data_IF_811461925271
#
_entry.id   IF_811461925271
#
_cell.length_a   1.000
_cell.length_b   1.000
_cell.length_c   1.000
_cell.angle_alpha   90.00
_cell.angle_beta   90.00
_cell.angle_gamma   90.00
#
_symmetry.space_group_name_H-M   'P 1'
#
loop_
_entity.id
_entity.type
_entity.pdbx_description
1 polymer ?
2 polymer ?
3 non-polymer ?
4 water ?
#
# COMPACT_ATOMS: atom_id res chain seq x y z
N UNK A 6 15.39 9.63 -11.26
CA UNK A 6 16.17 10.64 -11.95
C UNK A 6 16.19 10.36 -13.46
N UNK A 7 15.97 11.42 -14.25
CA UNK A 7 15.79 11.31 -15.69
C UNK A 7 17.01 10.75 -16.43
N UNK A 8 18.17 10.64 -15.77
CA UNK A 8 19.31 9.98 -16.39
C UNK A 8 19.11 8.47 -16.45
N UNK A 9 18.59 7.89 -15.36
CA UNK A 9 18.42 6.44 -15.24
C UNK A 9 17.13 5.97 -15.90
N UNK A 10 16.09 6.80 -15.92
CA UNK A 10 14.74 6.35 -16.26
C UNK A 10 13.96 7.53 -16.80
N UNK A 11 13.07 7.24 -17.73
CA UNK A 11 12.25 8.31 -18.29
C UNK A 11 10.98 8.45 -17.46
N UNK A 12 10.54 9.67 -17.16
CA UNK A 12 9.36 9.86 -16.31
C UNK A 12 8.16 9.08 -16.81
N UNK A 13 7.34 8.62 -15.86
CA UNK A 13 6.07 8.01 -16.23
C UNK A 13 5.22 9.00 -17.01
N UNK A 14 5.33 10.30 -16.68
CA UNK A 14 4.54 11.30 -17.38
C UNK A 14 4.94 11.42 -18.86
N UNK A 15 6.08 10.86 -19.26
CA UNK A 15 6.50 10.89 -20.65
C UNK A 15 6.03 9.65 -21.44
N UNK A 16 5.53 8.60 -20.79
CA UNK A 16 5.15 7.36 -21.48
C UNK A 16 4.19 7.59 -22.64
N UNK A 17 4.42 6.89 -23.74
CA UNK A 17 3.48 6.84 -24.86
C UNK A 17 2.29 5.93 -24.50
N UNK A 18 1.24 5.94 -25.32
CA UNK A 18 0.15 4.97 -25.09
C UNK A 18 0.62 3.54 -25.14
N UNK A 19 1.54 3.25 -26.06
CA UNK A 19 2.16 1.93 -26.11
C UNK A 19 2.84 1.63 -24.79
N UNK A 20 3.68 2.54 -24.31
CA UNK A 20 4.30 2.37 -23.00
C UNK A 20 3.24 2.16 -21.92
N UNK A 21 2.12 2.89 -22.00
CA UNK A 21 1.04 2.71 -21.02
C UNK A 21 0.51 1.27 -21.09
N UNK A 22 0.07 0.86 -22.29
CA UNK A 22 -0.48 -0.49 -22.46
C UNK A 22 0.54 -1.55 -22.03
N UNK A 23 1.82 -1.30 -22.33
CA UNK A 23 2.88 -2.25 -21.98
C UNK A 23 2.87 -2.55 -20.49
N UNK A 24 2.91 -1.49 -19.66
CA UNK A 24 2.87 -1.66 -18.21
C UNK A 24 1.54 -2.25 -17.78
N UNK A 25 0.46 -1.91 -18.49
CA UNK A 25 -0.85 -2.45 -18.14
C UNK A 25 -0.91 -3.95 -18.35
N UNK A 26 -0.07 -4.51 -19.24
CA UNK A 26 -0.10 -5.95 -19.51
C UNK A 26 0.36 -6.79 -18.32
N UNK A 27 1.11 -6.21 -17.38
CA UNK A 27 1.58 -6.94 -16.23
C UNK A 27 0.70 -6.84 -15.01
N UNK A 28 -0.45 -6.19 -15.13
CA UNK A 28 -1.39 -6.07 -14.03
C UNK A 28 -2.30 -7.30 -14.00
N UNK A 29 -3.42 -7.19 -13.30
CA UNK A 29 -4.27 -8.33 -13.00
C UNK A 29 -4.95 -8.84 -14.27
N UNK A 30 -5.06 -10.17 -14.38
CA UNK A 30 -5.72 -10.77 -15.54
C UNK A 30 -7.04 -10.07 -15.82
N UNK A 31 -7.83 -9.80 -14.78
CA UNK A 31 -9.17 -9.26 -14.96
C UNK A 31 -9.19 -7.86 -15.58
N UNK A 32 -8.03 -7.22 -15.77
CA UNK A 32 -8.00 -5.85 -16.26
C UNK A 32 -7.57 -5.73 -17.73
N UNK A 33 -7.15 -6.82 -18.36
CA UNK A 33 -6.67 -6.74 -19.74
C UNK A 33 -7.78 -6.38 -20.72
N UNK A 34 -9.00 -6.90 -20.52
CA UNK A 34 -10.15 -6.58 -21.35
C UNK A 34 -10.25 -5.09 -21.64
N UNK A 35 -9.60 -4.29 -20.80
CA UNK A 35 -9.68 -2.86 -20.94
C UNK A 35 -8.57 -2.27 -21.83
N UNK A 36 -7.40 -2.91 -21.90
CA UNK A 36 -6.28 -2.29 -22.61
C UNK A 36 -6.63 -2.03 -24.07
N UNK A 37 -7.57 -2.80 -24.64
CA UNK A 37 -8.06 -2.49 -25.98
C UNK A 37 -8.54 -1.05 -26.07
N UNK A 38 -9.32 -0.61 -25.08
CA UNK A 38 -9.89 0.73 -25.15
C UNK A 38 -8.87 1.81 -24.80
N UNK A 39 -7.99 1.54 -23.83
CA UNK A 39 -6.90 2.47 -23.55
C UNK A 39 -6.11 2.76 -24.81
N UNK A 40 -5.75 1.70 -25.54
CA UNK A 40 -5.15 1.80 -26.85
C UNK A 40 -5.93 2.77 -27.74
N UNK A 41 -7.17 2.38 -28.07
CA UNK A 41 -7.96 3.13 -29.04
C UNK A 41 -8.08 4.61 -28.67
N UNK A 42 -8.12 4.92 -27.38
CA UNK A 42 -8.21 6.31 -26.96
C UNK A 42 -6.85 7.00 -26.91
N UNK A 43 -5.77 6.27 -27.18
CA UNK A 43 -4.42 6.82 -27.18
C UNK A 43 -4.07 7.40 -25.80
N UNK A 44 -4.35 6.62 -24.76
CA UNK A 44 -4.12 7.07 -23.39
C UNK A 44 -2.62 7.09 -23.10
N UNK A 45 -2.10 8.23 -22.68
CA UNK A 45 -0.66 8.37 -22.45
C UNK A 45 -0.34 8.47 -20.96
N UNK A 46 0.96 8.32 -20.64
CA UNK A 46 1.39 8.34 -19.27
C UNK A 46 1.02 9.63 -18.57
N UNK A 47 1.07 10.75 -19.30
CA UNK A 47 0.37 12.00 -19.00
C UNK A 47 -0.95 11.79 -18.30
N UNK A 48 -1.94 11.37 -19.10
CA UNK A 48 -3.31 11.21 -18.64
C UNK A 48 -3.43 10.09 -17.62
N UNK A 49 -2.58 9.07 -17.74
CA UNK A 49 -2.73 7.90 -16.88
C UNK A 49 -2.57 8.29 -15.43
N UNK A 50 -1.50 9.03 -15.12
CA UNK A 50 -1.17 9.40 -13.75
C UNK A 50 -2.32 10.12 -13.03
N UNK A 51 -3.27 10.65 -13.79
CA UNK A 51 -4.37 11.42 -13.24
C UNK A 51 -5.71 10.91 -13.74
N UNK A 52 -5.76 9.68 -14.26
CA UNK A 52 -7.01 9.12 -14.76
C UNK A 52 -8.11 9.28 -13.72
N UNK A 53 -9.28 9.71 -14.18
CA UNK A 53 -10.42 9.98 -13.31
C UNK A 53 -11.41 8.83 -13.37
N UNK A 54 -12.34 8.83 -12.42
CA UNK A 54 -13.43 7.87 -12.48
C UNK A 54 -14.09 7.90 -13.85
N UNK A 55 -14.67 9.05 -14.21
CA UNK A 55 -15.40 9.14 -15.46
C UNK A 55 -14.57 8.64 -16.63
N UNK A 56 -13.25 8.85 -16.59
CA UNK A 56 -12.41 8.37 -17.67
C UNK A 56 -12.33 6.86 -17.66
N UNK A 57 -12.07 6.28 -16.49
CA UNK A 57 -12.13 4.83 -16.32
C UNK A 57 -13.46 4.28 -16.82
N UNK A 58 -14.54 5.00 -16.60
CA UNK A 58 -15.82 4.48 -17.04
C UNK A 58 -15.93 4.56 -18.56
N UNK A 59 -15.39 5.62 -19.13
CA UNK A 59 -15.44 5.72 -20.59
C UNK A 59 -14.54 4.68 -21.24
N UNK A 60 -13.48 4.29 -20.56
CA UNK A 60 -12.64 3.24 -21.11
C UNK A 60 -13.27 1.85 -20.98
N UNK A 61 -14.48 1.76 -20.45
CA UNK A 61 -15.20 0.51 -20.28
C UNK A 61 -15.12 -0.10 -18.90
N UNK A 62 -14.55 0.59 -17.92
CA UNK A 62 -14.33 0.03 -16.58
C UNK A 62 -15.49 0.49 -15.70
N UNK A 63 -16.53 -0.33 -15.66
CA UNK A 63 -17.66 -0.07 -14.77
C UNK A 63 -17.42 -0.67 -13.39
N UNK A 64 -17.05 -1.96 -13.34
CA UNK A 64 -16.90 -2.64 -12.07
C UNK A 64 -15.86 -1.94 -11.21
N UNK A 65 -16.28 -1.19 -10.19
CA UNK A 65 -15.33 -0.32 -9.52
C UNK A 65 -14.28 -1.12 -8.75
N UNK A 66 -14.48 -2.41 -8.57
CA UNK A 66 -13.35 -3.25 -8.19
C UNK A 66 -12.25 -3.18 -9.23
N UNK A 67 -12.61 -3.24 -10.51
CA UNK A 67 -11.61 -3.13 -11.56
C UNK A 67 -11.00 -1.74 -11.54
N UNK A 68 -11.83 -0.71 -11.41
CA UNK A 68 -11.32 0.64 -11.20
C UNK A 68 -10.27 0.67 -10.10
N UNK A 69 -10.62 0.19 -8.92
CA UNK A 69 -9.73 0.28 -7.77
C UNK A 69 -8.42 -0.43 -8.04
N UNK A 70 -8.47 -1.54 -8.78
CA UNK A 70 -7.23 -2.20 -9.13
C UNK A 70 -6.35 -1.26 -9.94
N UNK A 71 -6.94 -0.61 -10.94
CA UNK A 71 -6.18 0.30 -11.80
C UNK A 71 -5.60 1.45 -10.98
N UNK A 72 -6.45 2.09 -10.15
CA UNK A 72 -5.99 3.25 -9.42
C UNK A 72 -4.94 2.88 -8.37
N UNK A 73 -5.05 1.68 -7.77
CA UNK A 73 -4.02 1.24 -6.84
C UNK A 73 -2.69 1.04 -7.56
N UNK A 74 -2.74 0.57 -8.81
CA UNK A 74 -1.54 0.54 -9.63
C UNK A 74 -1.04 1.95 -9.93
N UNK A 75 -1.95 2.84 -10.33
CA UNK A 75 -1.50 4.17 -10.71
C UNK A 75 -1.01 4.93 -9.49
N UNK A 76 -1.61 4.69 -8.32
CA UNK A 76 -1.09 5.29 -7.10
C UNK A 76 0.38 4.90 -6.89
N UNK A 77 0.69 3.62 -7.07
CA UNK A 77 2.08 3.19 -7.00
C UNK A 77 2.91 3.92 -8.05
N UNK A 78 2.37 4.03 -9.27
CA UNK A 78 3.03 4.80 -10.31
C UNK A 78 3.37 6.20 -9.82
N UNK A 79 2.44 6.82 -9.10
CA UNK A 79 2.67 8.16 -8.58
C UNK A 79 3.76 8.16 -7.52
N UNK A 80 3.74 7.18 -6.61
CA UNK A 80 4.81 7.11 -5.63
C UNK A 80 6.15 7.09 -6.32
N UNK A 81 6.23 6.40 -7.46
CA UNK A 81 7.51 6.28 -8.16
C UNK A 81 7.90 7.62 -8.80
N UNK A 82 6.96 8.28 -9.46
CA UNK A 82 7.30 9.44 -10.29
C UNK A 82 7.54 10.70 -9.49
N UNK A 83 6.78 10.91 -8.41
CA UNK A 83 6.86 12.09 -7.57
C UNK A 83 7.58 11.84 -6.25
N UNK A 84 7.38 10.66 -5.66
CA UNK A 84 7.82 10.38 -4.31
C UNK A 84 9.25 9.93 -4.16
N UNK A 85 9.75 9.11 -5.08
CA UNK A 85 11.07 8.54 -4.90
C UNK A 85 12.13 9.64 -4.72
N UNK A 86 12.09 10.67 -5.57
CA UNK A 86 13.06 11.79 -5.50
C UNK A 86 12.91 12.63 -4.25
N UNK A 87 11.86 12.40 -3.46
CA UNK A 87 11.27 13.34 -2.52
C UNK A 87 11.17 12.80 -1.10
N UNK A 88 10.79 11.54 -0.94
CA UNK A 88 10.47 10.98 0.37
C UNK A 88 11.77 10.72 1.11
N UNK A 89 11.91 11.31 2.28
CA UNK A 89 13.04 11.02 3.15
C UNK A 89 12.53 10.80 4.57
N UNK A 90 13.46 10.43 5.46
CA UNK A 90 13.07 10.13 6.84
C UNK A 90 12.39 11.31 7.51
N UNK A 91 12.78 12.55 7.18
CA UNK A 91 12.06 13.70 7.74
C UNK A 91 10.60 13.70 7.31
N UNK A 92 10.37 13.71 6.00
CA UNK A 92 9.06 13.49 5.40
C UNK A 92 8.26 12.46 6.19
N UNK A 93 8.78 11.23 6.27
CA UNK A 93 8.05 10.15 6.92
C UNK A 93 7.70 10.51 8.36
N UNK A 94 8.65 11.10 9.09
CA UNK A 94 8.40 11.44 10.49
C UNK A 94 7.32 12.51 10.60
N UNK A 95 7.35 13.47 9.67
CA UNK A 95 6.34 14.51 9.63
C UNK A 95 4.95 13.92 9.41
N UNK A 96 4.86 12.93 8.51
CA UNK A 96 3.58 12.29 8.23
C UNK A 96 3.06 11.51 9.45
N UNK A 97 3.96 10.89 10.21
CA UNK A 97 3.53 10.20 11.42
C UNK A 97 3.05 11.17 12.48
N UNK A 98 3.89 12.12 12.84
CA UNK A 98 3.48 13.13 13.83
C UNK A 98 2.19 13.83 13.39
N UNK A 99 2.02 14.06 12.09
CA UNK A 99 0.83 14.77 11.62
C UNK A 99 -0.44 13.94 11.85
N UNK A 100 -0.40 12.64 11.57
CA UNK A 100 -1.64 11.89 11.70
C UNK A 100 -1.98 11.67 13.16
N UNK A 101 -0.98 11.72 14.04
CA UNK A 101 -1.23 11.59 15.47
C UNK A 101 -1.80 12.87 16.05
N UNK A 102 -1.18 14.01 15.68
CA UNK A 102 -1.72 15.31 16.03
C UNK A 102 -3.17 15.43 15.58
N UNK A 103 -3.45 15.07 14.33
CA UNK A 103 -4.81 15.22 13.83
C UNK A 103 -5.77 14.35 14.63
N UNK A 104 -5.39 13.09 14.89
CA UNK A 104 -6.15 12.24 15.79
C UNK A 104 -6.43 12.92 17.12
N UNK A 105 -5.40 13.47 17.75
CA UNK A 105 -5.60 14.15 19.04
C UNK A 105 -6.60 15.28 18.91
N UNK A 106 -6.39 16.17 17.93
CA UNK A 106 -7.28 17.32 17.79
C UNK A 106 -8.69 16.87 17.42
N UNK A 107 -8.82 15.77 16.65
CA UNK A 107 -10.10 15.11 16.47
C UNK A 107 -10.75 14.78 17.80
N UNK A 108 -10.05 14.02 18.66
CA UNK A 108 -10.65 13.55 19.91
C UNK A 108 -11.11 14.71 20.78
N UNK A 109 -10.18 15.60 21.16
CA UNK A 109 -10.55 16.75 22.00
C UNK A 109 -11.63 17.60 21.33
N UNK A 110 -11.65 17.66 20.00
CA UNK A 110 -12.73 18.35 19.31
C UNK A 110 -14.09 17.74 19.57
N UNK A 111 -14.26 16.46 19.22
CA UNK A 111 -15.48 15.69 19.43
C UNK A 111 -16.09 15.92 20.81
N UNK A 112 -15.19 16.02 21.78
CA UNK A 112 -15.59 15.96 23.17
C UNK A 112 -16.23 17.27 23.62
N UNK A 113 -15.92 18.38 22.97
CA UNK A 113 -16.56 19.65 23.29
C UNK A 113 -17.83 19.89 22.48
N UNK A 114 -18.08 19.13 21.42
CA UNK A 114 -19.29 19.34 20.63
C UNK A 114 -20.54 19.11 21.49
N UNK A 115 -21.65 19.67 21.04
CA UNK A 115 -22.90 19.50 21.77
C UNK A 115 -23.47 18.11 21.67
N UNK A 116 -23.20 17.40 20.57
CA UNK A 116 -23.81 16.10 20.32
C UNK A 116 -23.01 14.95 20.95
N UNK A 117 -21.95 15.25 21.73
CA UNK A 117 -21.09 14.23 22.31
C UNK A 117 -21.88 13.31 23.22
N UNK A 118 -21.79 12.00 22.96
CA UNK A 118 -22.27 10.99 23.91
C UNK A 118 -21.15 10.04 24.27
N UNK A 119 -19.89 10.45 24.05
CA UNK A 119 -18.78 9.53 24.24
C UNK A 119 -18.67 8.97 25.64
N UNK A 120 -19.17 9.70 26.64
CA UNK A 120 -19.15 9.13 27.97
C UNK A 120 -20.21 8.06 28.16
N UNK A 121 -21.15 7.93 27.23
CA UNK A 121 -22.20 6.92 27.30
C UNK A 121 -22.03 5.81 26.28
N UNK A 122 -21.76 6.16 25.03
CA UNK A 122 -21.79 5.17 23.96
C UNK A 122 -20.52 4.32 23.95
N UNK A 123 -20.68 3.08 23.52
CA UNK A 123 -19.54 2.25 23.19
C UNK A 123 -19.50 1.95 21.69
N UNK A 124 -20.28 2.70 20.92
CA UNK A 124 -20.31 2.59 19.47
C UNK A 124 -19.25 3.51 18.87
N UNK A 125 -18.19 2.93 18.31
CA UNK A 125 -17.02 3.67 17.91
C UNK A 125 -17.13 4.13 16.45
N UNK A 126 -17.13 5.43 16.18
CA UNK A 126 -17.41 5.91 14.81
C UNK A 126 -16.33 5.54 13.82
N UNK A 127 -16.73 5.47 12.56
CA UNK A 127 -15.83 4.96 11.53
C UNK A 127 -14.63 5.89 11.28
N UNK A 128 -14.82 7.22 11.43
CA UNK A 128 -13.68 8.13 11.48
C UNK A 128 -12.55 7.53 12.29
N UNK A 129 -12.86 7.05 13.50
CA UNK A 129 -11.85 6.58 14.44
C UNK A 129 -11.00 5.49 13.82
N UNK A 130 -11.67 4.48 13.26
CA UNK A 130 -10.93 3.37 12.66
C UNK A 130 -10.02 3.85 11.54
N UNK A 131 -10.56 4.63 10.59
CA UNK A 131 -9.71 5.09 9.49
C UNK A 131 -8.55 5.90 10.01
N UNK A 132 -8.76 6.67 11.07
CA UNK A 132 -7.65 7.46 11.63
C UNK A 132 -6.60 6.55 12.26
N UNK A 133 -7.02 5.72 13.21
CA UNK A 133 -6.13 4.77 13.85
C UNK A 133 -5.36 3.98 12.81
N UNK A 134 -6.07 3.44 11.84
CA UNK A 134 -5.43 2.63 10.81
C UNK A 134 -4.41 3.46 10.07
N UNK A 135 -4.81 4.66 9.66
CA UNK A 135 -3.89 5.50 8.90
C UNK A 135 -2.64 5.81 9.72
N UNK A 136 -2.81 6.07 11.01
CA UNK A 136 -1.64 6.38 11.82
C UNK A 136 -0.70 5.19 11.87
N UNK A 137 -1.26 4.00 12.09
CA UNK A 137 -0.46 2.78 12.08
C UNK A 137 0.29 2.65 10.76
N UNK A 138 -0.35 3.04 9.66
CA UNK A 138 0.36 3.06 8.39
C UNK A 138 1.57 3.97 8.43
N UNK A 139 1.38 5.19 8.95
CA UNK A 139 2.49 6.13 9.04
C UNK A 139 3.65 5.53 9.81
N UNK A 140 3.34 4.81 10.90
CA UNK A 140 4.39 4.20 11.73
C UNK A 140 5.05 3.02 11.04
N UNK A 141 4.30 2.26 10.23
CA UNK A 141 4.91 1.16 9.50
C UNK A 141 5.85 1.70 8.43
N UNK A 142 5.44 2.77 7.76
CA UNK A 142 6.29 3.40 6.75
C UNK A 142 7.59 3.91 7.36
N UNK A 143 7.49 4.60 8.50
CA UNK A 143 8.69 5.04 9.20
C UNK A 143 9.63 3.88 9.48
N UNK A 144 9.07 2.74 9.91
CA UNK A 144 9.92 1.61 10.28
C UNK A 144 10.47 0.88 9.07
N UNK A 145 9.71 0.82 7.97
CA UNK A 145 10.24 0.20 6.77
C UNK A 145 11.42 0.98 6.21
N UNK A 146 11.45 2.30 6.47
CA UNK A 146 12.56 3.14 6.08
C UNK A 146 13.72 3.00 7.05
N UNK A 147 13.41 2.75 8.33
CA UNK A 147 14.48 2.65 9.31
C UNK A 147 15.26 1.34 9.18
N UNK A 148 14.60 0.25 8.77
CA UNK A 148 15.28 -1.05 8.68
C UNK A 148 16.35 -1.06 7.60
N UNK A 149 16.15 -0.34 6.50
CA UNK A 149 17.14 -0.40 5.42
C UNK A 149 18.31 0.53 5.66
N UNK A 150 18.36 1.21 6.83
CA UNK A 150 19.36 2.21 7.20
C UNK A 150 19.98 1.84 8.57
N UNK A 151 20.91 2.64 9.10
CA UNK A 151 21.31 2.44 10.50
C UNK A 151 20.18 2.64 11.51
N UNK A 159 16.53 -1.18 17.86
CA UNK A 159 15.92 -2.48 18.11
C UNK A 159 14.93 -2.38 19.25
N UNK A 160 15.46 -1.90 20.38
CA UNK A 160 14.59 -1.49 21.48
C UNK A 160 13.51 -0.54 20.97
N UNK A 161 13.94 0.60 20.41
CA UNK A 161 12.99 1.61 19.93
C UNK A 161 12.15 1.10 18.75
N UNK A 162 12.62 0.09 18.01
CA UNK A 162 11.75 -0.48 16.97
C UNK A 162 10.56 -1.20 17.59
N UNK A 163 10.78 -1.88 18.70
CA UNK A 163 9.69 -2.57 19.34
C UNK A 163 8.67 -1.58 19.90
N UNK A 164 9.15 -0.48 20.47
CA UNK A 164 8.29 0.60 20.95
C UNK A 164 7.14 0.87 19.99
N UNK A 165 7.47 1.33 18.78
CA UNK A 165 6.43 1.72 17.82
C UNK A 165 5.51 0.54 17.55
N UNK A 166 6.09 -0.65 17.41
CA UNK A 166 5.27 -1.81 17.11
C UNK A 166 4.26 -2.03 18.23
N UNK A 167 4.74 -2.03 19.48
CA UNK A 167 3.84 -2.16 20.62
C UNK A 167 2.79 -1.07 20.60
N UNK A 168 3.23 0.17 20.34
CA UNK A 168 2.29 1.29 20.40
C UNK A 168 1.19 1.12 19.38
N UNK A 169 1.58 0.87 18.12
CA UNK A 169 0.59 0.52 17.11
C UNK A 169 -0.33 -0.62 17.58
N UNK A 170 0.24 -1.63 18.25
CA UNK A 170 -0.60 -2.72 18.73
C UNK A 170 -1.56 -2.24 19.82
N UNK A 171 -1.06 -1.42 20.76
CA UNK A 171 -1.96 -0.90 21.79
C UNK A 171 -3.16 -0.22 21.15
N UNK A 172 -2.94 0.53 20.06
CA UNK A 172 -4.04 1.09 19.28
C UNK A 172 -5.03 0.01 18.87
N UNK A 173 -4.53 -1.04 18.22
CA UNK A 173 -5.42 -2.08 17.71
C UNK A 173 -6.25 -2.69 18.82
N UNK A 174 -5.65 -2.95 19.98
CA UNK A 174 -6.45 -3.53 21.06
C UNK A 174 -7.36 -2.51 21.72
N UNK A 175 -7.00 -1.22 21.69
CA UNK A 175 -7.86 -0.19 22.26
C UNK A 175 -9.22 -0.16 21.54
N UNK A 176 -9.19 -0.09 20.20
CA UNK A 176 -10.42 0.02 19.42
C UNK A 176 -11.20 -1.28 19.36
N UNK A 177 -10.63 -2.39 19.80
CA UNK A 177 -11.36 -3.65 19.86
C UNK A 177 -12.03 -3.89 21.21
N UNK A 178 -11.60 -3.18 22.26
CA UNK A 178 -12.16 -3.36 23.60
C UNK A 178 -13.60 -2.89 23.67
N UNK A 179 -14.48 -3.76 24.15
CA UNK A 179 -15.85 -3.36 24.42
C UNK A 179 -15.85 -2.30 25.50
N UNK A 180 -15.56 -1.06 25.10
CA UNK A 180 -15.26 0.05 25.99
C UNK A 180 -16.14 1.24 25.66
N UNK A 181 -16.41 2.04 26.68
CA UNK A 181 -16.99 3.35 26.42
C UNK A 181 -16.04 4.16 25.54
N UNK A 182 -16.58 5.14 24.84
CA UNK A 182 -15.74 5.84 23.88
C UNK A 182 -14.89 6.90 24.57
N UNK A 183 -15.39 7.48 25.67
CA UNK A 183 -14.55 8.38 26.46
C UNK A 183 -13.27 7.67 26.92
N UNK A 184 -13.40 6.45 27.46
CA UNK A 184 -12.20 5.71 27.87
C UNK A 184 -11.37 5.29 26.66
N UNK A 185 -12.01 4.82 25.60
CA UNK A 185 -11.26 4.54 24.39
C UNK A 185 -10.51 5.79 23.95
N UNK A 186 -11.16 6.96 24.06
CA UNK A 186 -10.52 8.21 23.62
C UNK A 186 -9.34 8.58 24.52
N UNK A 187 -9.49 8.45 25.83
CA UNK A 187 -8.36 8.67 26.71
C UNK A 187 -7.20 7.75 26.36
N UNK A 188 -7.49 6.47 26.13
CA UNK A 188 -6.42 5.52 25.86
C UNK A 188 -5.69 5.89 24.57
N UNK A 189 -6.45 6.20 23.52
CA UNK A 189 -5.87 6.54 22.23
C UNK A 189 -5.07 7.82 22.36
N UNK A 190 -5.64 8.80 23.06
CA UNK A 190 -4.94 10.06 23.28
C UNK A 190 -3.56 9.80 23.87
N UNK A 191 -3.46 8.83 24.79
CA UNK A 191 -2.16 8.52 25.38
C UNK A 191 -1.20 7.94 24.34
N UNK A 192 -1.61 6.88 23.64
CA UNK A 192 -0.73 6.30 22.62
C UNK A 192 -0.26 7.40 21.68
N UNK A 193 -1.16 8.32 21.30
CA UNK A 193 -0.82 9.34 20.34
C UNK A 193 0.35 10.19 20.82
N UNK A 194 0.24 10.71 22.05
CA UNK A 194 1.26 11.57 22.60
C UNK A 194 2.61 10.86 22.67
N UNK A 195 2.65 9.59 23.10
CA UNK A 195 3.94 8.89 23.23
C UNK A 195 4.49 8.45 21.88
N UNK A 196 3.63 7.94 20.98
CA UNK A 196 4.10 7.54 19.65
C UNK A 196 4.86 8.69 18.99
N UNK A 197 4.32 9.90 19.10
CA UNK A 197 5.03 11.08 18.61
C UNK A 197 6.38 11.22 19.29
N UNK A 198 6.40 11.21 20.62
CA UNK A 198 7.65 11.38 21.32
C UNK A 198 8.72 10.41 20.86
N UNK A 199 8.32 9.15 20.64
CA UNK A 199 9.24 8.16 20.11
C UNK A 199 9.73 8.60 18.75
N UNK A 200 8.81 9.11 17.94
CA UNK A 200 9.16 9.60 16.61
C UNK A 200 10.18 10.73 16.70
N UNK A 201 9.93 11.72 17.58
CA UNK A 201 10.92 12.78 17.77
C UNK A 201 12.27 12.20 18.16
N UNK A 202 12.25 11.22 19.06
CA UNK A 202 13.48 10.63 19.56
C UNK A 202 14.25 9.94 18.44
N UNK A 203 13.56 9.13 17.64
CA UNK A 203 14.19 8.49 16.49
C UNK A 203 14.88 9.53 15.63
N UNK A 204 14.21 10.67 15.39
CA UNK A 204 14.78 11.72 14.56
C UNK A 204 16.00 12.32 15.22
N UNK A 205 15.86 12.78 16.48
CA UNK A 205 16.95 13.45 17.17
C UNK A 205 18.20 12.58 17.20
N UNK A 206 18.02 11.27 17.19
CA UNK A 206 19.12 10.32 17.18
C UNK A 206 19.68 10.06 15.80
N UNK A 207 19.27 10.78 14.76
CA UNK A 207 19.63 10.45 13.38
C UNK A 207 20.70 11.38 12.82
N UNK A 208 21.64 10.78 12.10
CA UNK A 208 22.72 11.53 11.45
C UNK A 208 22.14 12.60 10.55
N UNK A 209 22.66 13.80 10.66
CA UNK A 209 22.11 14.89 9.87
C UNK A 209 22.48 14.85 8.38
N UNK A 210 23.40 13.96 7.86
CA UNK A 210 23.47 13.82 6.40
C UNK A 210 22.44 12.85 5.85
N UNK A 211 22.27 11.68 6.48
CA UNK A 211 21.35 10.66 5.94
C UNK A 211 19.88 11.07 6.10
N UNK A 212 19.54 11.71 7.22
CA UNK A 212 18.14 11.96 7.58
C UNK A 212 17.37 12.72 6.51
N UNK A 213 18.05 13.51 5.68
CA UNK A 213 17.36 14.24 4.62
C UNK A 213 17.52 13.61 3.25
N UNK A 214 18.47 12.70 3.08
CA UNK A 214 18.68 12.06 1.79
C UNK A 214 17.49 11.15 1.48
N UNK A 215 17.13 11.07 0.20
CA UNK A 215 16.09 10.19 -0.29
C UNK A 215 16.71 9.06 -1.12
N UNK A 216 15.85 8.18 -1.63
CA UNK A 216 16.35 7.04 -2.38
C UNK A 216 16.67 7.43 -3.83
N UNK A 217 17.48 6.61 -4.50
CA UNK A 217 17.81 6.86 -5.91
C UNK A 217 17.61 5.60 -6.74
N UNK A 218 17.74 5.74 -8.05
CA UNK A 218 17.64 4.61 -8.98
C UNK A 218 19.03 4.23 -9.47
N UNK A 219 19.13 2.99 -9.95
CA UNK A 219 20.39 2.48 -10.49
C UNK A 219 20.08 1.43 -11.54
N UNK A 220 20.87 1.39 -12.62
CA UNK A 220 20.80 0.30 -13.57
C UNK A 220 21.93 -0.67 -13.28
N UNK A 221 21.63 -1.96 -13.38
CA UNK A 221 22.51 -3.05 -12.97
C UNK A 221 22.30 -4.20 -13.96
N UNK A 222 23.37 -4.62 -14.63
CA UNK A 222 23.26 -5.62 -15.69
C UNK A 222 23.79 -6.96 -15.18
N UNK A 223 22.99 -8.00 -15.33
CA UNK A 223 23.41 -9.34 -14.96
C UNK A 223 23.75 -10.14 -16.21
N UNK A 224 24.67 -11.07 -16.03
CA UNK A 224 25.13 -11.99 -17.05
C UNK A 224 24.97 -13.41 -16.53
N UNK A 225 24.14 -14.21 -17.19
CA UNK A 225 24.03 -15.61 -16.82
C UNK A 225 25.15 -16.40 -17.49
N UNK A 226 25.53 -17.51 -16.87
CA UNK A 226 26.65 -18.34 -17.34
C UNK A 226 26.20 -19.69 -17.86
N UNK A 227 24.92 -20.02 -17.74
CA UNK A 227 24.32 -21.21 -18.31
C UNK A 227 22.92 -20.86 -18.73
N UNK A 228 22.34 -21.61 -19.66
CA UNK A 228 20.98 -21.29 -20.13
C UNK A 228 19.92 -21.21 -19.03
N UNK A 229 19.45 -19.98 -18.77
CA UNK A 229 18.34 -19.67 -17.88
C UNK A 229 18.69 -19.84 -16.39
N UNK A 230 19.97 -19.74 -16.05
CA UNK A 230 20.44 -20.01 -14.70
C UNK A 230 19.79 -19.08 -13.69
N UNK A 231 19.85 -19.48 -12.43
CA UNK A 231 19.46 -18.58 -11.38
C UNK A 231 20.36 -17.36 -11.36
N UNK A 232 19.74 -16.17 -11.39
CA UNK A 232 20.48 -14.96 -11.09
C UNK A 232 20.95 -14.93 -9.64
N UNK A 233 20.26 -15.67 -8.75
CA UNK A 233 20.66 -15.82 -7.38
C UNK A 233 20.21 -14.72 -6.44
N UNK A 234 18.95 -14.29 -6.57
CA UNK A 234 18.37 -13.35 -5.64
C UNK A 234 17.02 -13.87 -5.14
N UNK A 235 16.64 -13.40 -3.96
CA UNK A 235 15.36 -13.72 -3.37
C UNK A 235 14.53 -12.44 -3.39
N UNK A 236 13.25 -12.57 -3.74
CA UNK A 236 12.39 -11.42 -3.99
C UNK A 236 11.07 -11.64 -3.28
N UNK A 237 10.70 -10.69 -2.44
CA UNK A 237 9.39 -10.68 -1.79
C UNK A 237 8.50 -9.71 -2.54
N UNK A 238 7.24 -10.07 -2.70
CA UNK A 238 6.28 -9.18 -3.31
C UNK A 238 5.25 -8.82 -2.23
N UNK A 239 5.37 -7.60 -1.70
CA UNK A 239 4.53 -7.12 -0.62
C UNK A 239 3.08 -7.00 -1.08
N UNK A 240 2.17 -6.90 -0.12
CA UNK A 240 0.76 -6.71 -0.46
C UNK A 240 0.55 -5.33 -1.08
N UNK A 241 1.31 -4.34 -0.61
CA UNK A 241 1.25 -3.00 -1.16
C UNK A 241 1.65 -2.93 -2.62
N UNK A 242 2.22 -4.01 -3.19
CA UNK A 242 2.58 -4.11 -4.59
C UNK A 242 4.07 -4.13 -4.86
N UNK A 243 4.89 -3.92 -3.83
CA UNK A 243 6.33 -3.76 -4.02
C UNK A 243 7.00 -5.09 -4.35
N UNK A 244 8.04 -5.03 -5.15
CA UNK A 244 8.87 -6.18 -5.44
C UNK A 244 10.23 -5.88 -4.85
N UNK A 245 10.55 -6.54 -3.74
CA UNK A 245 11.67 -6.17 -2.89
C UNK A 245 12.65 -7.33 -2.82
N UNK A 246 13.91 -7.06 -3.13
CA UNK A 246 14.97 -8.05 -2.99
C UNK A 246 15.34 -8.16 -1.51
N UNK A 247 15.27 -9.38 -0.98
CA UNK A 247 15.52 -9.63 0.44
C UNK A 247 16.88 -10.23 0.72
N UNK A 248 17.68 -10.48 -0.30
CA UNK A 248 18.95 -11.16 -0.14
C UNK A 248 19.39 -11.77 -1.45
N UNK A 249 20.67 -12.14 -1.51
CA UNK A 249 21.21 -12.88 -2.63
C UNK A 249 21.86 -14.16 -2.14
N UNK A 250 22.31 -14.98 -3.07
CA UNK A 250 23.00 -16.23 -2.76
C UNK A 250 24.45 -16.13 -3.20
N UNK A 251 25.34 -16.69 -2.37
CA UNK A 251 26.77 -16.68 -2.65
C UNK A 251 27.08 -17.18 -4.05
N UNK A 252 28.22 -16.75 -4.60
CA UNK A 252 28.69 -17.23 -5.90
C UNK A 252 27.59 -17.20 -6.95
N UNK A 253 26.75 -16.24 -6.86
CA UNK A 253 25.71 -15.93 -7.80
C UNK A 253 26.12 -14.70 -8.61
N UNK A 254 25.65 -14.58 -9.86
CA UNK A 254 25.82 -13.29 -10.56
C UNK A 254 25.44 -12.11 -9.68
N UNK A 255 24.29 -12.20 -9.02
CA UNK A 255 23.81 -11.13 -8.16
C UNK A 255 24.80 -10.82 -7.03
N UNK A 256 25.37 -11.84 -6.40
CA UNK A 256 26.28 -11.60 -5.28
C UNK A 256 27.56 -10.96 -5.75
N UNK A 257 28.14 -11.45 -6.83
CA UNK A 257 29.42 -10.92 -7.29
C UNK A 257 29.28 -9.49 -7.79
N UNK A 258 28.21 -9.18 -8.52
CA UNK A 258 28.03 -7.81 -8.99
C UNK A 258 28.05 -6.78 -7.86
N UNK A 259 27.95 -7.22 -6.60
CA UNK A 259 28.21 -6.38 -5.44
C UNK A 259 27.27 -5.19 -5.42
N UNK A 260 26.33 -5.17 -6.37
CA UNK A 260 25.46 -4.02 -6.53
C UNK A 260 24.01 -4.30 -6.17
N UNK A 261 23.66 -5.54 -5.85
CA UNK A 261 22.31 -5.87 -5.41
C UNK A 261 22.35 -6.14 -3.91
N UNK A 262 21.45 -5.50 -3.17
CA UNK A 262 21.49 -5.57 -1.72
C UNK A 262 20.09 -5.75 -1.16
N UNK A 263 20.04 -6.30 0.05
CA UNK A 263 18.76 -6.55 0.68
C UNK A 263 18.07 -5.23 1.00
N UNK A 264 16.80 -5.13 0.62
CA UNK A 264 16.03 -3.91 0.73
C UNK A 264 15.77 -3.25 -0.60
N UNK A 265 16.62 -3.50 -1.60
CA UNK A 265 16.41 -2.90 -2.92
C UNK A 265 15.06 -3.32 -3.48
N UNK A 266 14.46 -2.45 -4.29
CA UNK A 266 13.15 -2.73 -4.89
C UNK A 266 13.23 -2.72 -6.41
N UNK A 267 12.70 -3.76 -7.05
CA UNK A 267 12.76 -3.88 -8.51
C UNK A 267 11.80 -2.87 -9.10
N UNK A 268 12.34 -1.87 -9.80
CA UNK A 268 11.52 -0.83 -10.44
C UNK A 268 11.33 -1.12 -11.92
N UNK A 269 12.39 -1.51 -12.64
CA UNK A 269 12.24 -2.01 -14.00
C UNK A 269 13.00 -3.30 -14.17
N UNK A 270 12.49 -4.13 -15.09
CA UNK A 270 13.17 -5.32 -15.57
C UNK A 270 13.33 -5.17 -17.07
N UNK A 271 14.57 -5.28 -17.56
CA UNK A 271 14.93 -5.01 -18.96
C UNK A 271 14.21 -3.76 -19.51
N UNK A 272 14.40 -2.64 -18.82
CA UNK A 272 13.86 -1.34 -19.19
C UNK A 272 12.34 -1.33 -19.27
N UNK A 273 11.68 -2.32 -18.66
CA UNK A 273 10.24 -2.32 -18.53
C UNK A 273 9.86 -2.05 -17.07
N UNK A 274 9.09 -1.00 -16.83
CA UNK A 274 8.61 -0.73 -15.48
C UNK A 274 7.62 -1.81 -15.05
N UNK A 275 7.93 -2.50 -13.94
CA UNK A 275 7.10 -3.60 -13.44
C UNK A 275 6.46 -3.25 -12.10
N UNK A 276 6.20 -1.97 -11.84
CA UNK A 276 5.90 -1.56 -10.47
C UNK A 276 4.56 -2.12 -10.00
N UNK A 277 3.48 -1.90 -10.74
CA UNK A 277 2.29 -2.50 -10.13
C UNK A 277 2.08 -3.98 -10.37
N UNK A 278 3.06 -4.71 -10.90
CA UNK A 278 2.81 -5.98 -11.58
C UNK A 278 2.50 -7.12 -10.62
N UNK A 279 1.83 -8.13 -11.14
CA UNK A 279 1.64 -9.35 -10.39
C UNK A 279 2.94 -10.12 -10.42
N UNK A 280 3.29 -10.72 -9.27
CA UNK A 280 4.51 -11.51 -9.16
C UNK A 280 4.70 -12.34 -10.43
N UNK A 281 3.66 -13.11 -10.76
CA UNK A 281 3.56 -13.91 -11.98
C UNK A 281 4.22 -13.23 -13.16
N UNK A 282 3.75 -12.02 -13.51
CA UNK A 282 4.24 -11.34 -14.71
C UNK A 282 5.66 -10.79 -14.51
N UNK A 283 5.98 -10.33 -13.30
CA UNK A 283 7.37 -10.02 -12.97
C UNK A 283 8.25 -11.24 -13.15
N UNK A 284 7.83 -12.37 -12.60
CA UNK A 284 8.57 -13.60 -12.77
C UNK A 284 8.82 -13.85 -14.24
N UNK A 285 7.77 -13.76 -15.04
CA UNK A 285 7.90 -13.93 -16.48
C UNK A 285 8.95 -12.98 -17.05
N UNK A 286 8.88 -11.71 -16.65
CA UNK A 286 9.86 -10.72 -17.08
C UNK A 286 11.29 -11.17 -16.79
N UNK A 287 11.57 -11.50 -15.52
CA UNK A 287 12.93 -11.85 -15.13
C UNK A 287 13.45 -13.06 -15.89
N UNK A 288 12.56 -14.00 -16.19
CA UNK A 288 12.94 -15.27 -16.83
C UNK A 288 13.08 -15.14 -18.34
N UNK A 289 12.53 -14.10 -18.94
CA UNK A 289 12.40 -14.03 -20.39
C UNK A 289 13.74 -14.33 -21.06
N UNK A 290 14.77 -13.56 -20.73
CA UNK A 290 16.05 -13.74 -21.39
C UNK A 290 16.94 -14.61 -20.55
N UNK A 291 17.25 -15.83 -20.98
CA UNK A 291 18.11 -16.70 -20.16
C UNK A 291 19.53 -16.19 -20.02
N UNK A 292 19.92 -15.16 -20.78
CA UNK A 292 21.32 -14.74 -20.89
C UNK A 292 21.69 -13.61 -19.94
N UNK A 293 20.75 -13.11 -19.15
CA UNK A 293 21.01 -11.98 -18.29
C UNK A 293 19.78 -11.14 -18.12
N UNK A 294 19.90 -10.13 -17.26
CA UNK A 294 18.77 -9.25 -17.02
C UNK A 294 19.32 -7.89 -16.65
N UNK A 295 18.62 -6.85 -17.11
CA UNK A 295 18.90 -5.48 -16.72
C UNK A 295 17.90 -5.12 -15.64
N UNK A 296 18.40 -4.68 -14.49
CA UNK A 296 17.51 -4.33 -13.39
C UNK A 296 17.65 -2.85 -13.11
N UNK A 297 16.50 -2.17 -13.03
CA UNK A 297 16.45 -0.85 -12.44
C UNK A 297 16.03 -1.02 -10.98
N UNK A 298 16.93 -0.67 -10.07
CA UNK A 298 16.72 -0.84 -8.64
C UNK A 298 16.58 0.51 -7.96
N UNK A 299 15.59 0.60 -7.08
CA UNK A 299 15.43 1.71 -6.13
C UNK A 299 16.36 1.48 -4.95
N UNK A 300 17.34 2.35 -4.79
CA UNK A 300 18.38 2.17 -3.79
C UNK A 300 18.18 3.15 -2.62
N UNK A 301 18.32 2.62 -1.40
CA UNK A 301 18.18 3.42 -0.20
C UNK A 301 19.39 4.33 0.00
N UNK A 302 19.18 5.52 0.60
CA UNK A 302 20.26 6.52 0.69
C UNK A 302 21.54 6.00 1.31
N UNK A 303 21.45 5.04 2.25
CA UNK A 303 22.58 4.50 3.00
C UNK A 303 23.78 4.11 2.12
N UNK B 3 -5.11 -11.53 0.29
CA UNK B 3 -5.70 -11.56 -1.03
C UNK B 3 -6.72 -12.68 -1.22
N UNK B 4 -7.97 -12.40 -0.83
CA UNK B 4 -9.07 -13.36 -0.86
C UNK B 4 -9.95 -13.17 -2.09
N UNK B 5 -10.72 -14.20 -2.43
CA UNK B 5 -11.45 -14.22 -3.70
C UNK B 5 -12.77 -13.45 -3.61
N UNK B 6 -13.33 -13.15 -4.78
CA UNK B 6 -14.62 -12.46 -4.85
C UNK B 6 -15.68 -13.25 -4.08
N UNK B 7 -15.80 -14.55 -4.36
CA UNK B 7 -16.75 -15.35 -3.60
C UNK B 7 -16.44 -15.32 -2.11
N UNK B 8 -15.15 -15.23 -1.73
CA UNK B 8 -14.76 -15.10 -0.32
C UNK B 8 -15.42 -13.88 0.32
N UNK B 9 -15.31 -12.73 -0.36
CA UNK B 9 -15.93 -11.50 0.13
C UNK B 9 -17.42 -11.72 0.37
N UNK B 10 -18.12 -12.26 -0.63
CA UNK B 10 -19.56 -12.46 -0.48
C UNK B 10 -19.88 -13.23 0.80
N UNK B 11 -19.11 -14.28 1.09
CA UNK B 11 -19.36 -15.02 2.33
C UNK B 11 -18.99 -14.21 3.56
N UNK B 12 -17.95 -13.37 3.45
CA UNK B 12 -17.61 -12.49 4.56
C UNK B 12 -18.72 -11.49 4.85
N UNK B 13 -19.34 -10.96 3.79
CA UNK B 13 -20.48 -10.05 3.96
C UNK B 13 -21.67 -10.76 4.59
N UNK B 14 -22.03 -11.94 4.07
CA UNK B 14 -23.13 -12.68 4.68
C UNK B 14 -22.85 -12.94 6.15
N UNK B 15 -21.58 -13.12 6.51
CA UNK B 15 -21.26 -13.40 7.91
C UNK B 15 -21.40 -12.13 8.74
N UNK B 16 -20.79 -11.02 8.29
CA UNK B 16 -20.65 -9.82 9.11
C UNK B 16 -21.62 -8.70 8.77
N UNK B 17 -22.26 -8.75 7.61
CA UNK B 17 -23.24 -7.75 7.21
C UNK B 17 -24.47 -8.47 6.70
N UNK B 18 -25.12 -9.23 7.57
CA UNK B 18 -26.30 -10.00 7.13
C UNK B 18 -27.41 -9.11 6.60
N UNK B 19 -27.79 -8.10 7.37
CA UNK B 19 -28.86 -7.20 6.94
C UNK B 19 -28.57 -6.64 5.55
N UNK B 20 -27.32 -6.33 5.28
CA UNK B 20 -26.96 -5.68 4.03
C UNK B 20 -26.86 -6.68 2.89
N UNK B 21 -26.67 -7.96 3.19
CA UNK B 21 -26.47 -8.94 2.14
C UNK B 21 -27.75 -9.19 1.34
N UNK B 22 -28.87 -9.40 2.03
CA UNK B 22 -30.12 -9.56 1.30
C UNK B 22 -30.31 -8.37 0.37
N UNK B 23 -30.14 -7.15 0.90
CA UNK B 23 -30.39 -5.95 0.11
C UNK B 23 -29.32 -5.71 -0.95
N UNK B 24 -28.04 -5.92 -0.63
CA UNK B 24 -26.96 -5.46 -1.51
C UNK B 24 -25.95 -6.54 -1.87
N UNK B 25 -26.32 -7.82 -1.79
CA UNK B 25 -25.40 -8.86 -2.26
C UNK B 25 -24.93 -8.54 -3.68
N UNK B 26 -25.84 -8.17 -4.57
CA UNK B 26 -25.51 -8.14 -5.98
C UNK B 26 -24.50 -7.06 -6.31
N UNK B 27 -24.55 -5.91 -5.64
CA UNK B 27 -23.61 -4.83 -5.95
C UNK B 27 -22.17 -5.29 -5.78
N UNK B 28 -21.92 -6.19 -4.85
CA UNK B 28 -20.55 -6.70 -4.69
C UNK B 28 -20.23 -7.68 -5.79
N UNK B 29 -21.21 -8.48 -6.21
CA UNK B 29 -21.01 -9.33 -7.37
C UNK B 29 -20.85 -8.49 -8.63
N UNK B 30 -21.83 -7.61 -8.90
CA UNK B 30 -21.80 -6.79 -10.11
C UNK B 30 -20.46 -6.05 -10.27
N UNK B 31 -19.90 -5.56 -9.17
CA UNK B 31 -18.70 -4.75 -9.24
C UNK B 31 -17.40 -5.52 -9.00
N UNK B 32 -17.46 -6.83 -8.78
CA UNK B 32 -16.26 -7.65 -8.65
C UNK B 32 -15.38 -7.16 -7.50
N UNK B 33 -15.97 -7.10 -6.30
CA UNK B 33 -15.26 -6.58 -5.14
C UNK B 33 -14.41 -7.71 -4.57
N UNK B 34 -13.16 -7.80 -5.00
CA UNK B 34 -12.23 -8.78 -4.44
C UNK B 34 -11.72 -8.32 -3.07
N UNK B 35 -10.96 -9.20 -2.43
CA UNK B 35 -10.27 -8.87 -1.20
C UNK B 35 -9.56 -7.53 -1.29
N UNK B 36 -8.63 -7.39 -2.23
CA UNK B 36 -7.90 -6.12 -2.34
C UNK B 36 -8.87 -4.96 -2.52
N UNK B 37 -9.98 -5.19 -3.22
CA UNK B 37 -10.91 -4.10 -3.53
C UNK B 37 -11.71 -3.69 -2.30
N UNK B 38 -12.17 -4.67 -1.52
CA UNK B 38 -12.94 -4.40 -0.31
C UNK B 38 -12.21 -3.44 0.62
N UNK B 39 -10.89 -3.64 0.77
CA UNK B 39 -10.11 -2.88 1.71
C UNK B 39 -9.92 -1.44 1.29
N UNK B 40 -10.16 -1.12 0.03
CA UNK B 40 -10.03 0.25 -0.43
C UNK B 40 -11.36 0.96 -0.42
N UNK B 41 -12.37 0.37 0.19
CA UNK B 41 -13.73 0.84 0.03
C UNK B 41 -14.05 1.99 0.98
N UNK B 42 -14.88 2.91 0.50
CA UNK B 42 -15.19 4.15 1.20
C UNK B 42 -16.66 4.46 1.01
N UNK B 43 -17.18 5.30 1.89
CA UNK B 43 -18.57 5.72 1.77
C UNK B 43 -18.88 6.15 0.34
N UNK B 44 -18.07 7.05 -0.23
CA UNK B 44 -18.34 7.58 -1.57
C UNK B 44 -18.35 6.44 -2.59
N UNK B 45 -17.43 5.50 -2.46
CA UNK B 45 -17.43 4.38 -3.40
C UNK B 45 -18.68 3.53 -3.25
N UNK B 46 -19.00 3.15 -2.02
CA UNK B 46 -20.17 2.32 -1.78
C UNK B 46 -21.44 2.93 -2.37
N UNK B 47 -21.58 4.25 -2.25
CA UNK B 47 -22.71 4.91 -2.88
C UNK B 47 -22.66 4.71 -4.39
N UNK B 48 -21.45 4.60 -4.94
CA UNK B 48 -21.32 4.44 -6.39
C UNK B 48 -21.70 3.02 -6.82
N UNK B 49 -21.45 1.99 -5.99
CA UNK B 49 -21.97 0.68 -6.35
C UNK B 49 -23.48 0.54 -6.16
N UNK B 50 -24.16 1.54 -5.60
CA UNK B 50 -25.60 1.49 -5.53
C UNK B 50 -26.20 1.24 -4.16
N UNK B 51 -25.40 1.26 -3.10
CA UNK B 51 -25.94 1.33 -1.75
C UNK B 51 -26.36 2.78 -1.51
N UNK B 52 -27.63 3.08 -1.74
CA UNK B 52 -28.09 4.46 -1.72
C UNK B 52 -28.23 5.03 -0.32
N UNK B 53 -28.30 4.21 0.72
CA UNK B 53 -28.71 4.65 2.04
C UNK B 53 -27.48 4.75 2.97
N UNK B 54 -27.17 5.96 3.43
CA UNK B 54 -25.95 6.12 4.23
C UNK B 54 -25.96 5.23 5.47
N UNK B 55 -27.14 5.03 6.03
CA UNK B 55 -27.34 4.11 7.15
C UNK B 55 -26.65 2.77 6.91
N UNK B 56 -26.97 2.11 5.79
CA UNK B 56 -26.39 0.80 5.50
C UNK B 56 -24.90 0.91 5.20
N UNK B 57 -24.49 1.97 4.48
CA UNK B 57 -23.09 2.16 4.13
C UNK B 57 -22.21 2.18 5.37
N UNK B 58 -22.70 2.78 6.46
CA UNK B 58 -21.91 2.83 7.69
C UNK B 58 -21.57 1.45 8.19
N UNK B 59 -22.58 0.58 8.30
CA UNK B 59 -22.36 -0.75 8.85
C UNK B 59 -21.36 -1.54 8.03
N UNK B 60 -21.41 -1.39 6.71
CA UNK B 60 -20.47 -2.12 5.87
C UNK B 60 -19.05 -1.66 6.15
N UNK B 61 -18.81 -0.33 6.27
CA UNK B 61 -17.44 0.10 6.61
C UNK B 61 -17.08 -0.21 8.04
N UNK B 62 -18.07 -0.27 8.94
CA UNK B 62 -17.72 -0.64 10.30
C UNK B 62 -17.08 -2.02 10.33
N UNK B 63 -17.53 -2.92 9.45
CA UNK B 63 -16.87 -4.21 9.31
C UNK B 63 -15.62 -4.11 8.45
N UNK B 64 -15.66 -3.35 7.36
CA UNK B 64 -14.45 -3.20 6.56
C UNK B 64 -13.30 -2.68 7.40
N UNK B 65 -13.57 -1.69 8.25
CA UNK B 65 -12.50 -1.14 9.06
C UNK B 65 -12.11 -2.08 10.19
N UNK B 66 -13.08 -2.73 10.82
CA UNK B 66 -12.74 -3.72 11.85
C UNK B 66 -11.89 -4.84 11.26
N UNK B 67 -12.13 -5.19 10.00
CA UNK B 67 -11.30 -6.16 9.31
C UNK B 67 -9.92 -5.58 9.00
N UNK B 68 -9.88 -4.36 8.46
CA UNK B 68 -8.61 -3.68 8.24
C UNK B 68 -7.77 -3.70 9.52
N UNK B 69 -8.41 -3.47 10.67
CA UNK B 69 -7.69 -3.48 11.94
C UNK B 69 -7.07 -4.86 12.18
N UNK B 70 -7.89 -5.91 12.07
CA UNK B 70 -7.42 -7.27 12.33
C UNK B 70 -6.27 -7.64 11.39
N UNK B 71 -6.26 -7.12 10.17
CA UNK B 71 -5.12 -7.34 9.31
C UNK B 71 -3.86 -6.71 9.88
N UNK B 72 -4.00 -5.53 10.49
CA UNK B 72 -2.83 -4.88 11.06
C UNK B 72 -2.32 -5.61 12.30
N UNK B 73 -3.17 -6.31 13.05
CA UNK B 73 -2.61 -7.10 14.14
C UNK B 73 -1.70 -8.17 13.56
N UNK B 74 -2.15 -8.82 12.48
CA UNK B 74 -1.32 -9.85 11.88
C UNK B 74 -0.08 -9.24 11.22
N UNK B 75 -0.22 -8.07 10.60
CA UNK B 75 0.93 -7.42 9.98
C UNK B 75 1.95 -6.97 11.02
N UNK B 76 1.46 -6.49 12.17
CA UNK B 76 2.38 -5.99 13.18
C UNK B 76 3.04 -7.13 13.93
N UNK B 77 2.30 -8.21 14.19
CA UNK B 77 2.90 -9.42 14.74
C UNK B 77 4.02 -9.91 13.83
N UNK B 78 3.74 -9.97 12.53
CA UNK B 78 4.75 -10.40 11.58
C UNK B 78 6.02 -9.56 11.69
N UNK B 79 5.85 -8.24 11.88
CA UNK B 79 7.02 -7.38 11.96
C UNK B 79 7.92 -7.69 13.14
N UNK B 80 7.54 -8.65 13.98
CA UNK B 80 8.37 -9.02 15.11
C UNK B 80 8.96 -10.42 14.98
N UNK B 81 8.31 -11.32 14.26
CA UNK B 81 8.82 -12.67 14.07
C UNK B 81 9.93 -12.73 13.00
N UNK B 94 5.68 -15.24 2.07
CA UNK B 94 5.96 -15.89 0.78
C UNK B 94 7.36 -15.51 0.25
N UNK B 95 7.67 -15.96 -0.97
CA UNK B 95 9.00 -15.74 -1.53
C UNK B 95 8.97 -16.12 -3.01
N UNK B 96 10.14 -16.03 -3.62
CA UNK B 96 10.45 -16.47 -4.97
C UNK B 96 11.97 -16.41 -5.06
N UNK B 97 12.53 -17.14 -6.02
CA UNK B 97 13.97 -17.22 -6.12
C UNK B 97 14.32 -17.35 -7.59
N UNK B 98 15.27 -16.55 -8.06
CA UNK B 98 15.78 -16.73 -9.42
C UNK B 98 17.24 -17.13 -9.41
#
# INVERSE_FOLDING_TARGET
GGSGSMALIMEPVSKWSPSQVVDWMKGLDDCLQQYIKNFEREKISGDQLLRITHQELEDLGVSRIGHQELILEAVDLLCALNYGLETENLKTLSHKLNASAKNLQNFITGRRRSGHYDGRTSRKLPNDFLTSVVDLIGAAKSLLAWLDRSPFAAVTDYSVTRNNVIQLCLELTTIVQQDCTVYETENKILHVCKTLSGVCDHIISLSSDPLVSQSAHLEVIQLANIKPSEGLGMYIKSTYDGLHVITGTTENSPADRCKKIHAGDEVIQVNHQTVVGWQLKNLVNALREDPSGVILTLKKRPQSMLTSAPALLKNMRWK
GPGSTQQDVCKWLKKHCPNQYQLYSESFKQHDITGRALLRLTDKKLERMGIAQENQRQHILQQVLQLKVREEVRNLQLLTQASVECSPGSGSENLYFQ
#
